data_IF_225757800928
#
_entry.id   IF_225757800928
#
_cell.length_a   1.000
_cell.length_b   1.000
_cell.length_c   1.000
_cell.angle_alpha   90.00
_cell.angle_beta   90.00
_cell.angle_gamma   90.00
#
_symmetry.space_group_name_H-M   'P 1'
#
loop_
_entity.id
_entity.type
_entity.pdbx_description
1 polymer ?
#
# COMPACT_ATOMS: atom_id res chain seq x y z
N UNK A 1 -7.72 -21.59 -5.08
CA UNK A 1 -6.63 -21.00 -3.85
C UNK A 1 -7.29 -19.40 -3.76
N UNK A 2 -7.14 -19.33 -2.91
CA UNK A 2 -7.51 -18.13 -1.58
C UNK A 2 -7.09 -17.06 -2.30
N UNK A 3 -7.68 -16.02 -3.02
CA UNK A 3 -7.15 -14.60 -2.65
C UNK A 3 -6.64 -13.84 -1.64
N UNK A 4 -5.25 -13.43 -1.28
CA UNK A 4 -5.40 -12.70 0.45
C UNK A 4 -5.35 -11.37 -0.37
N UNK A 5 -5.61 -10.56 0.70
CA UNK A 5 -6.14 -8.57 0.60
C UNK A 5 -5.06 -8.18 0.94
N UNK A 6 -4.79 -7.37 0.83
CA UNK A 6 -4.22 -6.13 2.23
C UNK A 6 -4.23 -4.98 2.14
N UNK A 7 -4.71 -4.07 2.86
CA UNK A 7 -4.30 -3.04 3.30
C UNK A 7 -3.11 -2.62 3.65
N UNK A 8 -2.43 -1.57 3.07
CA UNK A 8 -0.88 -1.12 3.77
C UNK A 8 -1.13 0.57 3.38
N UNK A 9 0.24 0.66 4.28
CA UNK A 9 0.67 2.02 4.56
C UNK A 9 2.43 2.48 4.25
N UNK A 10 2.56 3.46 3.63
CA UNK A 10 4.02 3.46 3.49
C UNK A 10 4.50 4.58 3.79
N UNK A 11 5.39 5.61 4.52
CA UNK A 11 5.90 6.91 4.77
C UNK A 11 6.75 7.02 3.36
N UNK A 12 6.29 8.23 2.78
CA UNK A 12 6.82 8.64 2.02
C UNK A 12 8.42 9.70 2.11
N UNK A 13 9.22 10.23 1.49
CA UNK A 13 10.62 10.79 1.40
C UNK A 13 10.26 12.29 2.31
N UNK A 14 9.13 12.56 2.41
CA UNK A 14 8.67 13.91 2.87
C UNK A 14 7.95 13.74 4.23
N UNK A 15 8.28 12.54 4.48
CA UNK A 15 7.46 12.14 5.33
C UNK A 15 5.98 11.83 5.96
N UNK A 16 5.14 12.06 4.74
CA UNK A 16 3.85 11.63 4.83
C UNK A 16 3.43 10.54 4.82
N UNK A 17 2.25 9.91 5.19
CA UNK A 17 1.87 8.96 4.69
C UNK A 17 0.60 8.36 3.78
N UNK A 18 1.07 7.07 2.93
CA UNK A 18 0.07 7.27 2.19
C UNK A 18 -0.51 5.79 2.10
N UNK A 19 -1.92 5.73 2.53
CA UNK A 19 -2.51 4.65 2.55
C UNK A 19 -3.03 3.48 1.07
N UNK A 20 -2.52 2.49 0.68
CA UNK A 20 -3.11 1.29 -0.28
C UNK A 20 -3.78 0.54 -0.01
N UNK A 21 -4.11 -0.04 -1.23
CA UNK A 21 -4.38 -1.73 -1.22
C UNK A 21 -4.11 -2.70 -2.10
N UNK A 22 -3.49 -3.58 -2.48
CA UNK A 22 -3.21 -4.01 -3.06
C UNK A 22 -3.67 -5.66 -2.66
N UNK A 23 -3.83 -6.73 -3.59
CA UNK A 23 -3.96 -7.71 -3.69
C UNK A 23 -2.18 -8.74 -3.86
N UNK A 24 -1.62 -8.50 -3.94
CA UNK A 24 -0.06 -8.67 -3.88
C UNK A 24 0.57 -8.67 -2.55
N UNK A 25 1.20 -9.66 -2.50
CA UNK A 25 2.74 -8.74 -1.27
C UNK A 25 2.49 -6.87 -1.43
N UNK A 26 2.63 -6.61 0.30
CA UNK A 26 2.86 -5.18 0.51
C UNK A 26 4.10 -4.68 0.19
N UNK A 27 4.72 -5.61 0.29
CA UNK A 27 7.13 -5.27 -0.11
C UNK A 27 6.91 -5.15 -1.38
N UNK A 28 6.05 -6.12 -2.30
CA UNK A 28 6.11 -6.17 -3.80
C UNK A 28 5.71 -4.68 -4.41
N UNK A 29 4.60 -4.27 -3.29
CA UNK A 29 3.82 -3.22 -4.08
C UNK A 29 4.46 -1.74 -3.91
N UNK A 30 5.37 -1.95 -3.29
CA UNK A 30 6.42 -0.85 -2.34
C UNK A 30 7.77 -0.89 -3.59
N UNK A 31 7.54 -1.55 -4.07
CA UNK A 31 9.01 -1.85 -4.85
C UNK A 31 8.32 -1.38 -6.35
N UNK A 32 7.18 -1.59 -6.75
CA UNK A 32 6.52 -1.03 -7.65
C UNK A 32 6.51 0.42 -7.63
N UNK A 33 5.96 1.14 -6.21
CA UNK A 33 6.20 3.01 -5.99
C UNK A 33 7.47 3.09 -6.03
N UNK A 34 8.68 2.68 -5.01
CA UNK A 34 9.90 2.83 -5.48
C UNK A 34 10.21 2.98 -7.03
N UNK A 35 9.84 1.92 -8.32
CA UNK A 35 10.03 2.17 -9.50
C UNK A 35 9.37 3.23 -10.47
N UNK A 36 8.30 3.79 -9.38
CA UNK A 36 7.41 5.45 -10.22
C UNK A 36 6.44 4.75 -11.10
N UNK A 37 5.67 3.81 -10.37
CA UNK A 37 4.94 2.64 -10.94
C UNK A 37 3.46 2.71 -10.57
N UNK A 38 3.94 3.13 -8.78
CA UNK A 38 2.74 3.13 -8.30
C UNK A 38 1.76 4.21 -8.54
N UNK A 39 1.38 4.61 -7.31
CA UNK A 39 -0.04 6.18 -6.90
C UNK A 39 1.05 7.00 -7.51
N UNK A 40 -0.01 8.05 -8.17
CA UNK A 40 0.40 9.15 -8.44
C UNK A 40 0.97 10.37 -7.49
N UNK A 41 0.24 9.73 -5.71
CA UNK A 41 0.56 10.37 -4.96
C UNK A 41 1.66 10.25 -4.18
N UNK A 42 2.48 9.11 -4.62
CA UNK A 42 3.66 8.31 -4.14
C UNK A 42 5.59 9.19 -5.52
N UNK A 43 4.40 9.17 -6.25
CA UNK A 43 5.21 9.49 -7.44
C UNK A 43 6.60 10.83 -7.44
N UNK A 44 5.72 11.84 -6.88
CA UNK A 44 7.15 13.10 -6.21
C UNK A 44 7.71 12.96 -5.09
N UNK A 45 7.08 11.50 -4.54
CA UNK A 45 7.76 11.28 -2.73
C UNK A 45 8.51 10.17 -2.50
N UNK A 46 9.26 9.93 -3.74
CA UNK A 46 9.66 8.72 -3.82
C UNK A 46 11.24 9.08 -3.17
N UNK A 47 12.09 7.89 -2.45
CA UNK A 47 11.58 6.68 -2.17
C UNK A 47 10.20 6.73 -0.77
N UNK A 48 9.55 5.56 -0.80
CA UNK A 48 8.57 5.34 0.02
C UNK A 48 8.96 3.80 0.89
N UNK A 49 8.64 4.04 2.20
CA UNK A 49 8.99 2.61 2.92
C UNK A 49 7.74 2.06 3.68
N UNK A 50 7.62 0.72 3.25
CA UNK A 50 6.39 -0.36 4.13
C UNK A 50 6.35 0.54 6.04
N UNK A 51 5.21 0.72 6.45
CA UNK A 51 5.55 1.01 7.78
C UNK A 51 4.48 0.30 8.51
N UNK A 52 3.08 -0.27 7.80
CA UNK A 52 2.48 -1.17 8.33
C UNK A 52 1.51 -1.96 7.37
N UNK A 53 0.95 -2.81 7.25
CA UNK A 53 0.01 -3.30 6.88
C UNK A 53 -1.05 -4.66 7.18
N UNK A 54 -1.91 -4.55 6.97
CA UNK A 54 -2.91 -6.18 7.44
C UNK A 54 -3.47 -6.87 6.06
N UNK A 55 -3.35 -8.13 6.52
CA UNK A 55 -3.76 -9.31 5.52
C UNK A 55 -5.77 -9.45 5.89
N UNK A 56 -6.34 -9.20 4.85
CA UNK A 56 -7.67 -9.36 4.94
C UNK A 56 -7.86 -10.53 4.28
N UNK A 57 -9.52 -11.42 4.37
CA UNK A 57 -9.69 -12.52 3.77
C UNK A 57 -10.59 -11.76 2.70
N UNK A 58 -10.87 -10.93 2.52
CA UNK A 58 -11.78 -10.65 1.34
C UNK A 58 -11.65 -8.70 0.71
N UNK A 59 -11.59 -8.76 0.17
CA UNK A 59 -11.36 -7.43 -0.97
C UNK A 59 -12.38 -5.97 -0.33
N UNK A 60 -13.42 -5.89 0.26
CA UNK A 60 -14.30 -5.04 0.78
C UNK A 60 -13.70 -5.05 2.05
N UNK A 61 -13.33 -5.65 3.12
CA UNK A 61 -12.46 -5.51 4.33
C UNK A 61 -11.61 -4.47 4.23
N UNK A 62 -10.80 -4.94 3.08
CA UNK A 62 -9.10 -4.22 2.89
C UNK A 62 -9.62 -2.97 2.57
N UNK A 63 -10.52 -2.29 1.66
CA UNK A 63 -10.98 -1.42 1.28
C UNK A 63 -11.27 -0.41 2.50
N UNK A 64 -12.04 -0.85 2.88
CA UNK A 64 -13.14 -0.45 4.08
C UNK A 64 -11.57 0.11 5.47
N UNK A 65 -10.92 -0.73 5.40
CA UNK A 65 -10.09 -0.47 6.38
C UNK A 65 -9.07 0.81 5.48
N UNK A 66 -8.56 0.51 4.55
CA UNK A 66 -7.99 1.89 3.55
C UNK A 66 -8.35 3.06 4.03
N UNK A 67 -10.26 3.02 3.63
CA UNK A 67 -10.93 4.25 4.00
C UNK A 67 -10.67 4.78 5.45
N UNK A 68 -10.84 4.01 6.11
CA UNK A 68 -10.75 4.80 7.65
C UNK A 68 -9.48 4.79 8.55
N UNK A 69 -8.40 4.36 7.86
CA UNK A 69 -7.09 4.53 8.06
C UNK A 69 -6.86 6.03 7.97
#
# INVERSE_FOLDING_TARGET
>A
MEKKYFTYMVRCQDGTLYTGFTVDDPEKRVAVHNAGKGAKYTKGRLPVRLVWYREWNNGHDARSCEFYL
#
